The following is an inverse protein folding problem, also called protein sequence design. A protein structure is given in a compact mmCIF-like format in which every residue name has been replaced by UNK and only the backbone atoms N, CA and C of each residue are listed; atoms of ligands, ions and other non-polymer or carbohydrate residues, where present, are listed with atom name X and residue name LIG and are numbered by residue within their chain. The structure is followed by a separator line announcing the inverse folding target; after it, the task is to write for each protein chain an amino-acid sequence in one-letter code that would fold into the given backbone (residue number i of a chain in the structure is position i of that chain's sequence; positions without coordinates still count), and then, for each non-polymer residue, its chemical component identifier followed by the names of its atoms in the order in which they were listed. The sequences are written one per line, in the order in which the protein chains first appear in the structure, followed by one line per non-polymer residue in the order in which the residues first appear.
data_IF_988308606237
#
_entry.id   IF_988308606237
#
_cell.length_a   1.000
_cell.length_b   1.000
_cell.length_c   1.000
_cell.angle_alpha   90.00
_cell.angle_beta   90.00
_cell.angle_gamma   90.00
#
_symmetry.space_group_name_H-M   'P 1'
#
loop_
_entity.id
_entity.type
_entity.pdbx_description
1 polymer ?
#
# COMPACT_ATOMS: atom_id res chain seq x y z
N UNK A 1 -2.31 17.32 29.76
CA UNK A 1 -1.88 16.33 28.83
C UNK A 1 -2.10 15.92 27.65
N UNK A 2 -1.08 15.97 26.50
CA UNK A 2 -1.51 15.46 24.96
C UNK A 2 -2.72 14.91 24.80
N UNK A 3 -3.02 14.76 24.23
CA UNK A 3 -4.58 13.81 23.05
C UNK A 3 -3.41 12.49 22.51
N UNK A 4 -4.66 11.71 22.87
CA UNK A 4 -3.82 10.47 22.21
C UNK A 4 -4.50 9.96 21.42
N UNK A 5 -3.90 9.09 20.21
CA UNK A 5 -4.41 8.66 18.90
C UNK A 5 -4.04 7.28 18.69
N UNK A 6 -4.96 6.32 18.50
CA UNK A 6 -4.40 5.00 18.39
C UNK A 6 -4.50 4.69 17.13
N UNK A 7 -3.14 4.25 16.36
CA UNK A 7 -3.15 4.32 14.52
C UNK A 7 -3.38 2.87 14.54
N UNK A 8 -3.79 2.44 14.09
CA UNK A 8 -4.13 0.88 13.54
C UNK A 8 -3.72 0.62 12.21
N UNK A 9 -2.45 0.00 12.24
CA UNK A 9 -1.73 -0.30 10.81
C UNK A 9 -1.46 -1.44 11.16
N UNK A 10 -1.67 -2.43 9.51
CA UNK A 10 -0.30 -3.65 9.67
C UNK A 10 0.66 -3.19 8.75
N UNK A 11 1.18 -2.64 8.05
CA UNK A 11 2.60 -1.96 7.89
C UNK A 11 2.95 -0.53 8.69
N UNK A 12 4.39 -1.18 9.99
CA UNK A 12 5.41 -1.14 10.02
C UNK A 12 7.12 -0.82 10.17
N UNK A 13 7.40 -0.51 10.33
CA UNK A 13 9.02 -0.31 10.62
C UNK A 13 9.42 -1.99 11.34
N UNK A 14 10.24 -2.78 10.98
CA UNK A 14 11.04 -2.91 9.56
C UNK A 14 10.31 -3.27 8.22
N UNK A 15 8.71 -3.52 8.02
CA UNK A 15 8.39 -3.50 6.62
C UNK A 15 8.77 -2.18 6.47
N UNK A 16 9.34 -2.34 4.69
CA UNK A 16 9.44 -1.34 3.90
C UNK A 16 8.32 -0.67 2.72
N UNK A 17 8.37 -0.08 2.02
CA UNK A 17 7.77 0.63 1.09
C UNK A 17 6.52 1.32 1.13
N UNK A 18 6.17 2.25 0.62
CA UNK A 18 5.25 3.32 0.92
C UNK A 18 3.95 3.51 1.44
N UNK A 19 3.54 1.76 2.05
CA UNK A 19 2.34 1.71 2.80
C UNK A 19 3.32 2.12 4.32
N UNK A 20 4.07 1.97 4.59
CA UNK A 20 4.88 2.27 6.16
C UNK A 20 4.82 4.60 6.07
N UNK A 21 5.71 4.88 5.05
CA UNK A 21 5.92 5.97 5.20
C UNK A 21 5.62 6.93 5.83
N UNK A 22 4.03 7.04 5.02
CA UNK A 22 2.83 8.04 5.50
C UNK A 22 2.82 7.72 7.09
N UNK A 23 2.44 6.70 8.09
CA UNK A 23 1.69 6.58 9.10
C UNK A 23 3.38 7.35 9.99
N UNK A 24 4.35 6.59 9.73
CA UNK A 24 5.71 6.61 10.12
C UNK A 24 5.77 8.11 10.63
N UNK A 25 5.73 9.02 9.13
CA UNK A 25 6.09 10.45 9.20
C UNK A 25 4.98 11.33 10.06
N UNK A 26 3.65 10.70 9.37
CA UNK A 26 2.81 10.93 10.68
C UNK A 26 2.81 11.11 11.95
N UNK A 27 3.21 10.10 12.26
CA UNK A 27 3.31 9.92 13.81
C UNK A 27 4.38 10.33 14.42
N UNK A 28 5.65 10.45 13.51
CA UNK A 28 6.61 11.81 14.30
C UNK A 28 6.28 13.29 14.07
N UNK A 29 5.43 13.89 13.27
CA UNK A 29 5.21 15.23 13.35
C UNK A 29 4.08 15.18 14.58
N UNK A 30 2.74 14.81 14.70
CA UNK A 30 1.50 14.42 15.68
C UNK A 30 2.07 15.33 16.80
N UNK A 31 3.28 14.60 17.02
CA UNK A 31 3.60 15.30 18.99
C UNK A 31 3.97 17.10 18.82
N UNK A 32 4.27 17.75 17.66
CA UNK A 32 4.06 19.01 17.01
C UNK A 32 3.03 19.01 17.59
N UNK A 33 2.16 19.15 17.37
CA UNK A 33 0.49 19.08 16.96
C UNK A 33 -0.32 18.62 18.58
N UNK A 34 0.49 18.45 19.45
CA UNK A 34 -0.37 18.26 20.89
C UNK A 34 -0.26 16.72 20.79
N UNK A 35 -0.55 16.10 19.98
CA UNK A 35 -0.90 14.78 20.12
C UNK A 35 0.12 13.35 19.87
N UNK A 36 -0.35 12.71 21.12
CA UNK A 36 0.96 11.32 21.54
C UNK A 36 -0.22 10.11 20.16
N UNK A 37 1.19 9.67 19.61
CA UNK A 37 0.48 8.57 18.73
C UNK A 37 0.74 7.13 19.09
N UNK A 38 -0.05 6.00 19.58
CA UNK A 38 -0.18 4.44 20.04
C UNK A 38 0.08 4.21 18.59
N UNK A 39 0.80 3.26 18.65
CA UNK A 39 0.73 2.21 17.54
C UNK A 39 0.24 0.87 17.98
N UNK A 40 -0.85 1.00 16.67
CA UNK A 40 -0.77 -1.01 16.80
C UNK A 40 -1.03 -1.46 15.42
N UNK A 41 -0.11 -2.89 15.71
CA UNK A 41 0.28 -3.29 14.24
C UNK A 41 0.76 -4.56 13.98
N UNK A 42 1.15 -5.71 12.97
CA UNK A 42 0.99 -6.67 13.22
C UNK A 42 2.61 -7.10 13.87
N UNK A 43 2.79 -8.22 14.70
CA UNK A 43 4.19 -8.28 15.18
C UNK A 43 5.22 -9.39 13.72
N UNK A 44 4.35 -10.09 12.70
CA UNK A 44 4.90 -10.76 11.89
C UNK A 44 4.69 -9.92 10.73
N UNK A 45 4.08 -8.69 10.29
CA UNK A 45 3.87 -8.64 8.67
C UNK A 45 4.71 -9.54 7.56
N UNK A 46 4.15 -9.71 6.44
CA UNK A 46 3.96 -10.61 5.44
C UNK A 46 4.40 -8.76 4.05
N UNK A 47 5.31 -8.32 4.23
CA UNK A 47 6.03 -7.15 3.73
C UNK A 47 6.32 -7.68 2.08
N UNK A 48 6.21 -6.90 0.99
CA UNK A 48 6.98 -7.28 -0.16
C UNK A 48 8.57 -6.92 0.30
N UNK A 49 8.95 -5.68 0.90
CA UNK A 49 10.65 -5.26 1.43
C UNK A 49 10.34 -5.12 3.48
N UNK A 50 11.37 -5.16 3.19
CA UNK A 50 11.71 -5.00 4.75
C UNK A 50 13.28 -3.96 4.68
N UNK A 51 13.11 -3.12 5.41
CA UNK A 51 13.79 -1.62 5.60
C UNK A 51 14.13 -1.52 7.20
N UNK A 52 15.29 -1.89 7.61
CA UNK A 52 15.76 -1.47 9.04
C UNK A 52 16.05 -0.55 9.11
N UNK A 53 16.51 0.62 8.52
CA UNK A 53 16.70 1.76 8.49
C UNK A 53 15.52 2.53 9.42
N UNK A 54 14.51 2.43 8.70
CA UNK A 54 13.26 2.93 9.13
C UNK A 54 12.76 2.33 11.07
N UNK A 55 13.86 1.94 11.54
CA UNK A 55 13.68 1.44 12.60
C UNK A 55 14.37 3.18 13.40
N UNK A 56 14.96 3.45 12.67
CA UNK A 56 15.48 4.65 13.56
C UNK A 56 14.84 6.21 13.21
N UNK A 57 14.09 5.73 12.18
CA UNK A 57 13.08 6.44 12.13
C UNK A 57 11.72 7.10 13.05
N UNK A 58 11.35 5.63 13.93
CA UNK A 58 10.26 5.58 14.68
C UNK A 58 10.57 7.02 16.03
N UNK A 59 9.60 7.60 16.22
CA UNK A 59 9.90 8.46 17.46
C UNK A 59 10.38 8.13 18.61
N UNK A 60 10.93 8.60 19.42
CA UNK A 60 11.93 8.45 20.77
C UNK A 60 10.55 8.13 21.66
N UNK A 61 10.32 6.71 21.91
CA UNK A 61 9.32 6.54 23.23
C UNK A 61 7.78 6.26 22.98
N UNK A 62 7.26 6.74 21.73
CA UNK A 62 6.38 5.94 20.89
C UNK A 62 5.77 4.44 21.38
N UNK A 63 4.89 4.45 21.57
CA UNK A 63 3.73 3.02 22.40
C UNK A 63 3.89 2.37 21.08
N UNK A 64 4.46 1.12 20.75
CA UNK A 64 3.84 0.53 19.60
C UNK A 64 3.82 -0.86 20.43
N UNK A 65 2.74 -1.46 19.77
CA UNK A 65 1.74 -2.82 20.48
C UNK A 65 2.03 -3.54 19.30
N UNK A 66 2.46 -4.22 19.47
CA UNK A 66 2.99 -5.95 18.31
C UNK A 66 1.91 -6.84 18.49
N UNK A 67 0.98 -7.77 17.60
CA UNK A 67 0.38 -8.27 17.93
C UNK A 67 0.15 -9.31 16.95
N UNK A 68 0.20 -10.87 16.84
CA UNK A 68 0.46 -11.77 16.08
C UNK A 68 -0.70 -11.79 14.92
N UNK A 69 -0.28 -11.65 13.49
CA UNK A 69 -1.75 -12.17 12.54
C UNK A 69 -1.28 -13.57 12.75
N UNK A 70 -2.44 -13.99 12.22
CA UNK A 70 -2.61 -15.38 11.36
C UNK A 70 -2.78 -15.00 9.52
N UNK A 71 -2.30 -15.62 9.20
CA UNK A 71 -2.15 -15.37 7.70
C UNK A 71 -2.17 -16.79 6.57
N UNK A 72 -3.25 -16.89 5.81
CA UNK A 72 -3.35 -18.62 5.30
C UNK A 72 -2.11 -18.44 4.19
N UNK A 73 -1.35 -17.80 3.83
CA UNK A 73 -0.30 -17.82 3.10
C UNK A 73 0.71 -18.74 3.55
N UNK A 74 1.03 -18.93 4.97
CA UNK A 74 2.22 -20.11 5.10
C UNK A 74 1.21 -21.77 5.03
N UNK A 75 -0.10 -21.79 4.42
CA UNK A 75 -0.55 -23.02 4.30
C UNK A 75 -0.64 -22.97 2.72
N UNK A 76 -0.59 -21.89 2.06
CA UNK A 76 -0.70 -21.59 0.47
C UNK A 76 0.45 -22.26 -0.11
N UNK A 77 1.74 -21.65 0.71
CA UNK A 77 3.31 -21.40 0.18
C UNK A 77 3.37 -23.52 0.48
N UNK A 78 3.01 -24.02 1.61
CA UNK A 78 3.09 -25.72 1.40
C UNK A 78 2.55 -26.01 0.42
N UNK A 79 1.30 -25.79 0.20
CA UNK A 79 0.29 -26.55 -0.67
C UNK A 79 1.09 -26.18 -1.97
N UNK A 80 1.35 -25.32 -2.69
CA UNK A 80 2.56 -24.98 -4.08
C UNK A 80 3.48 -24.95 -4.18
N UNK A 81 4.44 -25.50 -3.07
CA UNK A 81 5.60 -25.95 -3.07
C UNK A 81 6.53 -24.69 -3.75
N UNK A 82 6.00 -23.26 -3.23
CA UNK A 82 6.67 -21.92 -3.63
C UNK A 82 7.37 -21.11 -2.25
N UNK A 83 8.79 -21.68 -2.22
CA UNK A 83 8.83 -21.31 -0.95
C UNK A 83 9.35 -20.09 -0.95
N UNK A 84 9.78 -19.10 -2.03
CA UNK A 84 10.44 -17.81 -2.07
C UNK A 84 9.84 -16.66 -2.95
N UNK A 85 8.74 -17.20 -3.36
CA UNK A 85 7.70 -15.95 -3.80
C UNK A 85 6.60 -14.88 -2.72
N UNK A 86 7.42 -13.59 -2.12
CA UNK A 86 6.46 -13.27 -1.89
C UNK A 86 5.16 -12.57 -2.16
N UNK A 87 4.08 -12.92 -2.11
CA UNK A 87 2.93 -12.13 -2.32
C UNK A 87 3.33 -10.65 -2.04
N UNK A 88 3.70 -9.78 -3.07
CA UNK A 88 3.66 -8.70 -3.21
C UNK A 88 2.67 -7.89 -3.81
N UNK A 89 2.26 -6.39 -3.55
CA UNK A 89 0.92 -6.12 -4.13
C UNK A 89 0.62 -5.52 -5.73
N UNK A 90 1.44 -6.59 -6.26
CA UNK A 90 1.81 -7.15 -7.66
C UNK A 90 1.27 -8.60 -8.12
N UNK A 91 0.09 -8.68 -8.36
CA UNK A 91 0.02 -9.90 -9.09
C UNK A 91 0.35 -10.10 -11.02
N UNK A 92 0.89 -9.12 -10.86
CA UNK A 92 1.02 -8.84 -12.37
C UNK A 92 2.50 -9.13 -12.82
N UNK A 93 3.11 -9.57 -11.69
CA UNK A 93 4.76 -9.83 -12.02
C UNK A 93 4.98 -11.06 -12.92
N UNK A 94 4.77 -11.26 -14.19
CA UNK A 94 6.06 -12.18 -15.11
C UNK A 94 5.39 -12.99 -15.55
N UNK A 95 5.77 -12.83 -16.94
CA UNK A 95 6.09 -13.95 -17.36
C UNK A 95 5.37 -15.40 -18.05
N UNK A 96 4.85 -15.41 -19.48
CA UNK A 96 4.37 -16.22 -19.94
C UNK A 96 4.66 -17.97 -20.02
N UNK A 97 4.89 -18.00 -18.16
CA UNK A 97 4.84 -19.09 -17.67
C UNK A 97 3.31 -19.47 -17.65
N UNK A 98 2.80 -21.12 -18.12
CA UNK A 98 1.53 -21.34 -18.27
C UNK A 98 1.05 -21.30 -16.39
N UNK A 99 -0.09 -20.49 -16.27
CA UNK A 99 -0.19 -20.22 -15.09
C UNK A 99 -1.03 -21.57 -14.78
N UNK A 100 -0.54 -22.10 -13.96
CA UNK A 100 -1.10 -23.21 -13.42
C UNK A 100 -2.19 -22.86 -12.48
N UNK A 101 -2.95 -24.54 -12.97
CA UNK A 101 -4.43 -24.29 -12.58
C UNK A 101 -4.33 -24.33 -11.01
N UNK A 102 -3.79 -24.78 -10.21
CA UNK A 102 -3.75 -24.21 -8.92
C UNK A 102 -3.05 -22.89 -8.30
N UNK A 103 -2.62 -21.81 -9.30
CA UNK A 103 -2.42 -20.49 -9.33
C UNK A 103 -4.04 -20.00 -9.19
N UNK A 104 -4.78 -20.16 -10.47
CA UNK A 104 -5.78 -20.06 -11.17
C UNK A 104 -6.98 -19.85 -9.32
N UNK A 105 -6.94 -21.56 -8.92
CA UNK A 105 -7.69 -21.64 -8.02
C UNK A 105 -7.54 -20.90 -6.61
N UNK A 106 -6.18 -20.75 -6.55
CA UNK A 106 -5.82 -20.06 -5.55
C UNK A 106 -5.93 -18.34 -5.14
N UNK A 107 -6.05 -17.71 -6.29
CA UNK A 107 -6.47 -17.05 -6.38
C UNK A 107 -8.21 -16.49 -6.46
N UNK A 108 -8.46 -17.78 -7.20
CA UNK A 108 -10.03 -17.29 -6.98
C UNK A 108 -10.46 -17.68 -5.47
N UNK A 109 -9.79 -18.12 -4.61
CA UNK A 109 -10.14 -18.71 -2.88
C UNK A 109 -10.02 -17.37 -2.17
N UNK A 110 -8.99 -16.38 -2.47
CA UNK A 110 -8.27 -15.64 -1.99
C UNK A 110 -9.58 -14.29 -2.46
N UNK A 111 -9.99 -14.07 -3.29
CA UNK A 111 -10.90 -13.06 -3.68
C UNK A 111 -12.01 -13.68 -3.39
N UNK A 112 -12.38 -14.83 -2.65
CA UNK A 112 -13.70 -15.42 -2.27
C UNK A 112 -13.85 -15.11 -0.85
N UNK A 113 -13.11 -15.55 -0.49
CA UNK A 113 -13.47 -16.66 1.24
C UNK A 113 -12.30 -16.06 2.08
N UNK A 114 -11.18 -14.68 1.70
CA UNK A 114 -10.62 -13.93 2.67
C UNK A 114 -11.01 -12.43 2.21
N UNK A 115 -12.15 -12.10 2.92
CA UNK A 115 -12.89 -11.00 2.72
C UNK A 115 -12.71 -10.17 4.35
N UNK A 116 -12.64 -8.89 4.27
CA UNK A 116 -11.85 -8.03 3.40
C UNK A 116 -10.37 -7.90 2.69
N UNK A 117 -9.80 -8.95 3.50
CA UNK A 117 -8.33 -9.73 2.57
C UNK A 117 -7.90 -10.35 3.41
N UNK A 118 -6.86 -10.77 3.40
CA UNK A 118 -6.44 -12.04 4.06
C UNK A 118 -5.56 -12.51 5.41
N UNK A 119 -5.86 -10.69 5.69
CA UNK A 119 -5.89 -10.29 7.72
C UNK A 119 -7.05 -10.70 8.00
N UNK A 120 -7.76 -11.29 7.34
CA UNK A 120 -9.64 -11.33 8.40
C UNK A 120 -9.76 -11.97 9.63
N UNK A 121 -8.43 -12.88 9.87
CA UNK A 121 -9.20 -13.46 11.42
C UNK A 121 -8.27 -12.59 12.28
N UNK A 122 -7.43 -11.46 11.53
CA UNK A 122 -7.05 -10.65 13.19
C UNK A 122 -7.86 -9.84 13.19
N UNK A 123 -9.44 -9.47 12.84
CA UNK A 123 -10.66 -8.39 13.51
C UNK A 123 -10.58 -8.78 15.13
N UNK A 124 -11.05 -10.05 14.98
CA UNK A 124 -11.51 -10.40 16.29
C UNK A 124 -10.73 -10.50 17.90
N UNK A 125 -9.67 -11.09 17.49
CA UNK A 125 -8.52 -10.98 18.26
C UNK A 125 -7.94 -9.70 18.37
N UNK A 126 -7.75 -8.62 17.67
CA UNK A 126 -7.45 -7.29 17.85
C UNK A 126 -8.42 -6.23 18.09
N UNK A 127 -9.56 -6.31 18.36
CA UNK A 127 -11.24 -5.84 18.57
C UNK A 127 -11.33 -6.16 20.35
N UNK A 128 -10.78 -7.45 20.65
CA UNK A 128 -11.28 -7.77 21.69
C UNK A 128 -9.95 -7.47 22.66
N UNK A 129 -8.82 -7.75 22.62
CA UNK A 129 -7.24 -7.09 22.98
C UNK A 129 -7.79 -5.35 23.34
N UNK A 130 -7.69 -4.57 22.31
CA UNK A 130 -8.09 -3.08 22.46
C UNK A 130 -8.94 -2.66 23.21
N UNK A 131 -9.87 -3.97 23.11
CA UNK A 131 -11.34 -3.12 23.84
C UNK A 131 -11.02 -3.28 25.63
N UNK A 132 -10.32 -4.04 25.94
CA UNK A 132 -9.73 -4.14 27.15
C UNK A 132 -8.28 -3.58 27.76
N UNK A 133 -7.59 -2.91 26.60
CA UNK A 133 -6.20 -2.48 26.45
C UNK A 133 -6.79 -0.99 26.65
N UNK A 134 -7.87 -0.41 25.87
CA UNK A 134 -8.01 1.20 26.30
C UNK A 134 -8.55 1.78 27.10
N UNK A 135 -9.62 0.40 28.64
CA UNK A 135 -9.84 0.74 29.25
C UNK A 135 -9.12 1.25 30.59
N UNK A 136 -7.83 1.23 30.52
CA UNK A 136 -6.72 1.51 31.22
C UNK A 136 -5.69 1.97 30.87
N UNK A 137 -5.73 2.48 29.63
CA UNK A 137 -5.17 3.24 28.25
C UNK A 137 -6.11 4.02 27.41
N UNK A 138 -7.00 5.34 28.00
CA UNK A 138 -7.74 6.03 26.90
C UNK A 138 -7.10 6.78 26.14
N UNK A 139 -7.47 6.71 24.91
CA UNK A 139 -7.37 7.29 23.71
C UNK A 139 -8.46 8.18 23.24
N UNK A 140 -8.15 9.76 22.63
CA UNK A 140 -9.26 10.68 21.88
C UNK A 140 -9.58 9.85 20.50
N UNK A 141 -8.97 9.69 19.82
CA UNK A 141 -9.22 9.31 18.90
C UNK A 141 -8.54 7.87 18.13
N UNK A 142 -9.20 6.89 17.57
CA UNK A 142 -8.98 5.49 16.67
C UNK A 142 -8.55 6.48 15.09
N UNK A 143 -7.32 5.62 14.09
CA UNK A 143 -7.18 6.30 13.56
C UNK A 143 -6.96 4.62 12.81
N UNK A 144 -7.27 4.60 11.75
CA UNK A 144 -7.16 3.24 11.02
C UNK A 144 -6.92 3.60 9.44
N UNK A 145 -5.71 2.61 9.13
CA UNK A 145 -4.90 2.85 7.86
C UNK A 145 -5.33 1.90 6.99
N UNK A 146 -5.71 1.65 5.74
CA UNK A 146 -5.64 0.82 5.06
C UNK A 146 -5.15 1.18 3.16
N UNK A 147 -4.75 0.02 2.84
CA UNK A 147 -4.97 -1.54 2.96
C UNK A 147 -3.57 -1.71 3.99
N UNK A 148 -3.62 -3.03 4.61
CA UNK A 148 -4.90 -3.88 4.56
C UNK A 148 -6.59 -3.34 5.06
N UNK A 149 -7.67 -3.47 4.37
CA UNK A 149 -8.61 -3.30 4.91
C UNK A 149 -9.08 -3.74 6.21
N UNK A 150 -8.61 -4.69 6.30
CA UNK A 150 -8.89 -5.35 8.08
C UNK A 150 -8.82 -4.00 9.31
N UNK A 151 -8.09 -3.08 8.74
CA UNK A 151 -7.79 -2.67 9.89
C UNK A 151 -8.77 -1.79 10.66
N UNK A 152 -9.51 -1.38 9.29
CA UNK A 152 -11.27 -0.61 8.99
C UNK A 152 -11.39 -0.69 10.17
N UNK A 153 -12.31 -2.43 10.11
CA UNK A 153 -13.20 -3.54 10.62
C UNK A 153 -12.69 -3.56 11.77
N UNK A 154 -11.40 -3.83 12.11
CA UNK A 154 -10.66 -3.41 13.74
C UNK A 154 -11.01 -2.16 14.60
N UNK A 155 -10.79 -0.86 13.58
CA UNK A 155 -10.93 0.00 14.22
C UNK A 155 -12.72 0.36 14.60
N UNK A 156 -13.86 -0.01 13.22
CA UNK A 156 -14.90 -0.07 13.37
C UNK A 156 -15.78 -0.71 14.66
N UNK A 157 -15.41 -1.85 15.30
CA UNK A 157 -15.33 -2.62 16.18
C UNK A 157 -15.36 -2.18 17.43
N UNK A 158 -14.20 -1.17 17.61
CA UNK A 158 -13.26 -0.85 19.07
C UNK A 158 -13.79 0.43 19.28
N UNK A 159 -14.02 0.92 18.16
CA UNK A 159 -14.94 2.87 17.74
C UNK A 159 -16.18 2.51 18.68
N UNK A 160 -17.23 1.73 18.01
CA UNK A 160 -18.34 1.31 18.34
C UNK A 160 -18.68 0.96 19.53
N UNK A 161 -17.96 0.13 20.34
CA UNK A 161 -17.80 -0.71 21.16
C UNK A 161 -16.98 0.25 22.49
N UNK A 162 -16.38 1.37 22.49
CA UNK A 162 -16.11 2.15 23.28
C UNK A 162 -16.41 3.72 23.26
N UNK A 163 -17.20 3.60 22.39
CA UNK A 163 -17.63 5.05 21.66
C UNK A 163 -16.48 6.46 21.22
N UNK A 164 -15.50 5.64 21.15
CA UNK A 164 -14.04 6.87 21.15
C UNK A 164 -14.10 6.76 19.01
N UNK A 165 -14.21 8.62 19.06
CA UNK A 165 -13.99 8.91 17.42
C UNK A 165 -13.28 8.00 16.67
N UNK A 166 -13.32 8.04 15.00
CA UNK A 166 -12.50 6.94 14.70
C UNK A 166 -12.92 7.72 13.06
N UNK A 167 -11.64 7.87 12.34
CA UNK A 167 -10.84 8.44 11.53
C UNK A 167 -10.49 6.94 10.53
N UNK A 168 -10.82 6.61 9.52
CA UNK A 168 -10.70 5.77 8.36
C UNK A 168 -9.79 6.62 7.03
N UNK A 169 -8.80 6.19 7.00
CA UNK A 169 -7.45 6.99 6.34
C UNK A 169 -7.66 5.75 5.24
N UNK A 170 -8.15 5.63 3.87
CA UNK A 170 -7.82 5.58 2.73
C UNK A 170 -7.07 5.69 1.93
N UNK A 171 -5.88 5.18 1.77
CA UNK A 171 -4.39 5.49 0.58
C UNK A 171 -5.36 5.01 -0.40
N UNK A 172 -5.72 3.65 -0.39
CA UNK A 172 -6.14 3.13 -1.79
C UNK A 172 -7.54 2.82 -1.64
N UNK A 173 -7.94 3.01 -2.77
CA UNK A 173 -9.54 2.85 -2.78
C UNK A 173 -9.74 0.37 -2.89
N UNK A 174 -10.81 0.28 -2.51
CA UNK A 174 -10.70 -0.70 -1.54
C UNK A 174 -11.45 -1.65 -2.74
N UNK A 175 -12.88 -1.28 -3.56
CA UNK A 175 -13.12 -2.31 -4.80
C UNK A 175 -13.21 -1.13 -5.82
N UNK A 176 -13.05 -0.42 -5.51
CA UNK A 176 -12.60 0.72 -6.93
C UNK A 176 -10.57 0.08 -7.26
N UNK A 177 -10.01 -0.17 -6.89
CA UNK A 177 -8.56 -0.83 -6.78
C UNK A 177 -8.81 -1.55 -8.46
N UNK A 178 -7.34 -0.85 -9.25
CA UNK A 178 -7.86 -1.73 -10.58
C UNK A 178 -7.16 -3.01 -10.71
N UNK A 179 -6.84 -3.39 -9.99
CA UNK A 179 -6.31 -5.04 -9.76
C UNK A 179 -7.58 -6.24 -8.92
N UNK A 180 -8.64 -5.37 -8.11
CA UNK A 180 -9.80 -5.99 -7.77
C UNK A 180 -10.04 -7.07 -8.62
N UNK A 181 -10.51 -6.90 -9.50
CA UNK A 181 -11.23 -7.60 -10.59
C UNK A 181 -10.51 -9.27 -10.69
N UNK A 182 -8.94 -8.72 -11.21
CA UNK A 182 -7.99 -9.80 -11.14
C UNK A 182 -8.20 -10.78 -10.38
N UNK A 183 -8.63 -10.91 -9.08
CA UNK A 183 -8.85 -11.99 -7.69
C UNK A 183 -10.16 -12.51 -8.40
N UNK A 184 -10.59 -12.28 -9.50
CA UNK A 184 -12.43 -12.86 -10.02
C UNK A 184 -12.99 -13.06 -8.50
N UNK A 185 -13.58 -12.30 -8.00
CA UNK A 185 -14.66 -12.58 -7.12
C UNK A 185 -15.88 -13.07 -7.79
N UNK A 186 -16.46 -13.38 -7.27
CA UNK A 186 -17.90 -13.90 -7.46
C UNK A 186 -18.64 -12.57 -7.22
N UNK A 187 -20.31 -12.73 -7.59
CA UNK A 187 -21.31 -11.60 -7.26
C UNK A 187 -21.51 -11.43 -5.61
N UNK A 188 -21.49 -13.04 -5.21
CA UNK A 188 -21.77 -12.79 -4.21
C UNK A 188 -20.67 -12.15 -2.94
N UNK A 189 -19.31 -12.41 -3.41
CA UNK A 189 -18.07 -11.85 -2.80
C UNK A 189 -17.79 -10.23 -3.24
N UNK A 190 -18.26 -9.89 -4.30
CA UNK A 190 -18.48 -8.27 -4.23
C UNK A 190 -19.08 -7.66 -3.97
N UNK A 191 -20.34 -8.41 -3.60
CA UNK A 191 -21.61 -7.43 -2.88
C UNK A 191 -21.45 -7.31 -1.04
N UNK A 192 -20.60 -8.71 -0.27
CA UNK A 192 -19.57 -8.78 0.68
C UNK A 192 -19.17 -7.16 0.71
N UNK A 193 -17.85 -7.55 -0.43
CA UNK A 193 -16.83 -6.08 0.02
C UNK A 193 -17.69 -5.13 0.06
N UNK A 194 -18.78 -4.69 -1.15
CA UNK A 194 -18.87 -3.62 -1.31
C UNK A 194 -20.25 -3.43 0.01
N UNK A 195 -20.83 -3.83 0.60
CA UNK A 195 -21.62 -4.10 2.14
C UNK A 195 -20.29 -3.44 3.49
N UNK A 196 -19.36 -4.11 3.18
CA UNK A 196 -18.06 -3.96 4.24
C UNK A 196 -17.75 -2.86 3.78
N UNK A 197 -17.16 -2.47 2.77
CA UNK A 197 -16.40 -0.85 2.28
C UNK A 197 -17.50 0.52 2.78
N UNK A 198 -18.99 0.39 2.27
CA UNK A 198 -19.63 1.41 2.67
C UNK A 198 -20.32 1.41 3.89
N UNK A 199 -20.15 0.09 4.65
CA UNK A 199 -20.28 0.52 6.10
C UNK A 199 -19.12 0.76 7.48
N UNK A 200 -17.99 0.87 6.69
CA UNK A 200 -16.98 2.04 6.80
C UNK A 200 -17.16 3.22 6.82
N UNK A 201 -17.27 3.77 5.37
CA UNK A 201 -17.64 4.97 4.57
C UNK A 201 -18.62 5.71 5.36
N UNK A 202 -19.43 4.75 5.78
CA UNK A 202 -20.72 5.62 6.43
C UNK A 202 -20.73 5.55 7.62
N UNK A 203 -19.79 4.70 8.76
CA UNK A 203 -19.92 4.52 9.94
C UNK A 203 -18.23 5.73 10.30
N UNK A 204 -17.44 5.86 9.78
CA UNK A 204 -16.47 6.65 10.47
C UNK A 204 -16.88 8.24 10.59
N UNK A 205 -16.19 8.39 11.85
CA UNK A 205 -16.67 9.97 11.72
C UNK A 205 -15.72 11.19 10.85
N UNK A 206 -14.27 10.41 10.49
CA UNK A 206 -14.10 11.00 8.98
C UNK A 206 -13.80 10.07 8.04
N UNK A 207 -13.31 10.13 7.32
CA UNK A 207 -12.81 9.80 6.04
C UNK A 207 -11.69 10.63 5.51
N UNK A 208 -10.31 10.12 5.80
CA UNK A 208 -9.37 10.60 4.49
C UNK A 208 -8.95 9.83 3.73
N UNK A 209 -8.36 10.29 2.78
CA UNK A 209 -8.21 9.54 1.36
C UNK A 209 -6.38 10.82 0.76
N UNK A 210 -6.13 10.30 -0.15
CA UNK A 210 -5.13 10.81 -0.78
C UNK A 210 -4.94 11.76 -1.50
N UNK A 211 -5.97 11.57 -3.19
CA UNK A 211 -6.13 12.02 -4.00
C UNK A 211 -7.76 12.66 -4.25
N UNK A 212 -8.03 13.74 -4.42
CA UNK A 212 -9.16 13.82 -5.16
C UNK A 212 -10.03 12.74 -5.79
N UNK A 213 -9.36 12.76 -6.98
CA UNK A 213 -10.33 11.26 -7.57
C UNK A 213 -10.71 10.37 -6.87
N UNK A 214 -9.99 9.42 -5.70
CA UNK A 214 -10.45 8.85 -5.12
C UNK A 214 -11.28 9.41 -3.89
N UNK A 215 -11.54 10.75 -3.35
CA UNK A 215 -12.28 11.49 -3.18
C UNK A 215 -13.50 10.95 -3.67
N UNK A 216 -13.94 11.64 -4.76
CA UNK A 216 -15.20 11.53 -5.11
C UNK A 216 -15.39 10.35 -5.53
N UNK A 217 -14.84 9.53 -5.61
CA UNK A 217 -15.16 7.67 -5.95
C UNK A 217 -15.68 7.40 -4.71
N UNK A 218 -15.15 7.65 -3.28
CA UNK A 218 -15.55 7.49 -1.70
C UNK A 218 -16.88 8.32 -1.68
N UNK A 219 -17.03 9.05 -1.91
CA UNK A 219 -18.47 10.09 -2.49
C UNK A 219 -19.34 9.45 -2.85
N UNK A 220 -19.07 8.70 -3.59
CA UNK A 220 -19.81 8.33 -4.69
C UNK A 220 -20.60 6.70 -4.25
N UNK A 221 -19.83 6.14 -3.45
CA UNK A 221 -19.87 5.31 -2.46
C UNK A 221 -20.68 5.33 -1.02
N UNK A 222 -20.69 6.72 -0.65
CA UNK A 222 -21.37 6.70 0.36
C UNK A 222 -20.49 7.19 1.57
N UNK A 223 -19.46 7.72 1.73
CA UNK A 223 -19.03 8.75 2.55
C UNK A 223 -19.58 10.44 2.59
N UNK A 224 -19.62 10.54 3.74
CA UNK A 224 -20.08 11.91 4.06
C UNK A 224 -19.48 12.96 4.38
N UNK A 225 -18.52 12.69 5.36
CA UNK A 225 -17.32 13.14 5.64
C UNK A 225 -15.98 13.11 5.35
N UNK A 226 -15.36 13.15 4.30
CA UNK A 226 -14.37 13.31 3.93
C UNK A 226 -13.43 14.28 3.53
N UNK A 227 -12.19 14.39 3.44
CA UNK A 227 -10.88 15.04 3.48
C UNK A 227 -9.73 14.38 2.58
N UNK A 228 -9.61 14.92 1.90
CA UNK A 228 -7.90 14.92 0.89
C UNK A 228 -7.09 15.20 1.70
N UNK A 229 -6.20 14.67 1.86
CA UNK A 229 -5.02 14.45 2.95
C UNK A 229 -3.72 13.99 1.61
N UNK A 230 -2.71 14.65 1.02
CA UNK A 230 -2.12 13.93 0.50
C UNK A 230 -1.35 13.31 0.98
N UNK A 231 0.02 12.77 0.17
CA UNK A 231 0.99 11.96 0.50
C UNK A 231 2.38 13.35 0.39
N UNK A 232 2.61 13.80 1.59
CA UNK A 232 4.01 14.93 1.65
C UNK A 232 5.50 13.70 1.50
N UNK A 233 6.37 14.85 1.64
CA UNK A 233 7.81 14.40 1.81
C UNK A 233 8.21 14.80 3.33
N UNK A 234 9.17 14.22 3.58
CA UNK A 234 9.81 14.54 4.80
C UNK A 234 11.38 15.07 3.92
N UNK A 235 11.75 16.61 4.64
CA UNK A 235 12.75 17.22 4.31
C UNK A 235 14.02 16.71 4.48
N UNK A 236 13.61 16.55 5.80
CA UNK A 236 14.88 15.38 6.77
C UNK A 236 15.35 14.60 6.31
N UNK A 237 15.04 13.85 4.41
CA UNK A 237 14.67 12.74 4.07
C UNK A 237 16.30 13.22 2.89
N UNK A 238 15.94 14.14 2.84
CA UNK A 238 16.86 15.25 1.31
C UNK A 238 18.02 15.92 2.33
N UNK A 239 19.06 15.28 2.06
CA UNK A 239 20.81 15.99 2.10
C UNK A 239 20.57 17.52 1.24
N UNK A 240 21.33 18.04 2.03
CA UNK A 240 21.44 20.05 1.39
C UNK A 240 22.32 19.69 0.23
N UNK A 241 22.89 18.65 -0.66
CA UNK A 241 24.33 18.31 -1.10
C UNK A 241 23.29 18.59 -2.44
N UNK A 242 23.60 19.90 -3.37
CA UNK A 242 22.55 20.15 -4.72
C UNK A 242 23.40 18.98 -5.65
N UNK A 243 22.47 17.75 -6.32
CA UNK A 243 22.54 16.90 -7.10
C UNK A 243 23.77 18.18 -9.05
N UNK A 244 24.35 17.28 -8.64
CA UNK A 244 25.21 17.53 -10.07
C UNK A 244 24.16 17.21 -10.80
N UNK A 245 24.23 17.76 -11.76
CA UNK A 245 23.23 17.59 -13.23
C UNK A 245 23.94 16.64 -13.92
N UNK A 246 23.57 15.93 -14.61
CA UNK A 246 24.23 14.82 -15.96
C UNK A 246 24.50 15.33 -17.03
N UNK A 247 25.67 15.74 -17.75
CA UNK A 247 26.02 16.34 -18.95
C UNK A 247 25.58 15.09 -20.15
N UNK A 248 24.23 14.64 -19.82
CA UNK A 248 23.80 13.96 -20.43
C UNK A 248 22.11 13.77 -20.48
N UNK A 249 21.66 13.53 -21.58
CA UNK A 249 19.78 12.94 -21.82
C UNK A 249 19.73 11.69 -20.77
N UNK A 250 19.07 12.24 -19.60
CA UNK A 250 18.78 11.08 -18.62
C UNK A 250 17.42 10.99 -18.49
N UNK A 251 16.30 9.53 -18.71
CA UNK A 251 15.17 9.50 -18.29
C UNK A 251 15.31 8.83 -16.83
N UNK A 252 14.97 9.10 -16.12
CA UNK A 252 14.76 8.01 -15.06
C UNK A 252 13.69 7.28 -14.37
N UNK A 253 13.01 6.04 -14.53
CA UNK A 253 12.14 5.63 -13.90
C UNK A 253 12.31 5.26 -12.44
N UNK A 254 11.56 5.33 -10.76
CA UNK A 254 11.87 4.90 -10.11
C UNK A 254 10.73 4.59 -9.37
N UNK A 255 10.93 3.06 -9.05
CA UNK A 255 10.06 2.27 -8.72
C UNK A 255 9.73 1.01 -9.27
N UNK A 256 8.27 0.90 -9.49
CA UNK A 256 7.32 -0.29 -9.88
C UNK A 256 7.09 0.42 -11.46
N UNK A 257 7.64 -0.56 -12.20
CA UNK A 257 7.23 -0.03 -14.40
C UNK A 257 6.36 -1.55 -14.14
N UNK A 258 4.85 -1.48 -13.92
CA UNK A 258 3.82 -2.70 -14.11
C UNK A 258 3.38 -2.68 -15.73
N UNK A 259 3.21 -3.86 -16.05
CA UNK A 259 1.88 -3.29 -17.59
C UNK A 259 1.67 -2.52 -17.71
N UNK A 260 0.38 -2.15 -17.10
CA UNK A 260 -0.55 -1.34 -16.87
C UNK A 260 -0.03 0.08 -16.96
N UNK A 261 1.33 0.61 -16.51
CA UNK A 261 2.07 1.80 -16.44
C UNK A 261 3.39 1.58 -17.52
N UNK A 262 3.62 0.86 -18.33
CA UNK A 262 4.14 0.42 -19.21
C UNK A 262 3.91 1.93 -20.70
N UNK A 263 4.54 2.77 -20.99
CA UNK A 263 4.26 3.78 -21.70
C UNK A 263 4.87 3.53 -23.56
N UNK A 264 4.07 2.49 -24.01
CA UNK A 264 4.18 2.67 -25.34
C UNK A 264 4.66 3.95 -26.61
N UNK A 265 3.88 4.59 -26.36
CA UNK A 265 4.13 5.58 -26.96
C UNK A 265 5.04 6.30 -26.93
N UNK A 266 5.62 6.32 -25.57
CA UNK A 266 6.83 7.06 -25.73
C UNK A 266 8.24 5.94 -25.69
N UNK A 267 7.94 5.12 -25.61
CA UNK A 267 9.21 3.85 -26.24
C UNK A 267 9.27 3.80 -28.15
N UNK A 268 8.14 3.80 -29.11
CA UNK A 268 8.03 4.39 -30.17
C UNK A 268 8.88 5.91 -30.57
N UNK A 269 8.15 7.08 -29.72
CA UNK A 269 8.70 7.98 -30.27
C UNK A 269 10.06 7.93 -29.80
N UNK A 270 11.13 7.67 -28.71
CA UNK A 270 12.28 8.04 -28.30
C UNK A 270 13.02 7.00 -29.08
N UNK A 271 11.91 5.75 -29.70
CA UNK A 271 13.11 4.63 -30.74
C UNK A 271 12.88 5.29 -32.39
N UNK A 272 12.12 6.49 -32.84
CA UNK A 272 12.21 6.76 -33.75
C UNK A 272 12.91 7.85 -33.73
N UNK A 273 12.99 9.13 -32.52
CA UNK A 273 14.07 10.09 -32.50
C UNK A 273 15.74 9.57 -32.24
N UNK A 274 15.86 8.22 -31.84
CA UNK A 274 17.21 8.19 -31.89
C UNK A 274 17.83 7.59 -33.56
N UNK A 275 16.83 7.22 -34.01
CA UNK A 275 16.92 6.69 -35.30
C UNK A 275 17.37 7.87 -36.62
N UNK A 276 16.75 8.68 -36.20
CA UNK A 276 17.05 10.27 -37.24
C UNK A 276 17.63 11.32 -36.22
N UNK A 277 18.39 10.85 -35.41
CA UNK A 277 18.78 12.07 -34.64
C UNK A 277 20.84 11.33 -34.07
N UNK A 278 21.97 10.92 -34.45
CA UNK A 278 22.56 10.87 -33.78
C UNK A 278 23.00 11.11 -32.90
N UNK A 279 23.07 12.53 -32.83
CA UNK A 279 23.97 13.18 -31.57
C UNK A 279 22.78 12.97 -30.60
N UNK A 280 21.47 13.28 -30.34
CA UNK A 280 20.75 12.41 -29.24
C UNK A 280 20.95 11.23 -28.88
N UNK A 281 21.27 10.26 -29.81
CA UNK A 281 21.47 8.56 -29.70
C UNK A 281 22.46 8.65 -28.78
N UNK A 282 23.63 9.51 -29.26
CA UNK A 282 24.87 9.19 -28.08
C UNK A 282 24.55 10.00 -26.51
N UNK A 283 23.76 10.52 -26.52
CA UNK A 283 22.87 11.26 -24.93
C UNK A 283 22.46 10.64 -24.32
N UNK A 284 21.35 9.92 -25.17
CA UNK A 284 20.30 9.55 -24.31
C UNK A 284 20.38 8.22 -23.28
N UNK A 285 19.96 8.35 -21.80
CA UNK A 285 20.09 6.90 -21.47
C UNK A 285 18.45 6.89 -20.15
N UNK A 286 18.49 5.49 -20.05
CA UNK A 286 17.08 5.30 -19.94
C UNK A 286 17.67 4.13 -18.42
N UNK A 287 17.18 4.70 -17.48
CA UNK A 287 17.89 4.28 -15.76
C UNK A 287 16.72 4.10 -15.23
N UNK A 288 16.51 2.78 -14.86
CA UNK A 288 15.18 2.27 -14.22
C UNK A 288 15.67 1.70 -12.96
N UNK A 289 15.24 2.28 -11.99
CA UNK A 289 15.64 2.23 -10.33
C UNK A 289 14.52 1.51 -9.50
N UNK A 290 14.03 0.15 -9.77
CA UNK A 290 13.28 -1.08 -8.86
C UNK A 290 13.24 -1.62 -9.98
N UNK A 291 11.91 -2.35 -10.06
CA UNK A 291 11.15 -3.00 -10.71
C UNK A 291 10.87 -2.78 -11.96
N UNK A 292 10.96 -4.09 -13.57
CA UNK A 292 10.67 -3.51 -14.23
C UNK A 292 10.00 -5.05 -14.98
N UNK A 293 8.50 -4.79 -15.11
CA UNK A 293 8.00 -5.98 -16.25
C UNK A 293 8.44 -5.99 -17.58
N UNK A 294 8.39 -7.42 -17.82
CA UNK A 294 9.00 -8.19 -18.69
C UNK A 294 8.25 -7.39 -20.10
N UNK A 295 7.16 -6.97 -19.97
CA UNK A 295 6.29 -6.51 -21.21
C UNK A 295 7.20 -4.94 -21.43
N UNK A 296 7.50 -4.44 -20.54
CA UNK A 296 8.15 -3.02 -20.53
C UNK A 296 9.46 -3.24 -21.30
N UNK A 297 10.16 -4.44 -20.73
CA UNK A 297 11.30 -4.39 -21.48
C UNK A 297 11.25 -5.41 -22.95
N UNK A 298 10.35 -5.77 -23.07
CA UNK A 298 10.03 -6.22 -24.85
C UNK A 298 9.64 -5.05 -25.27
N UNK A 299 9.10 -4.01 -25.02
CA UNK A 299 8.50 -2.77 -25.67
C UNK A 299 9.64 -2.56 -26.16
N UNK A 300 10.48 -1.76 -25.03
CA UNK A 300 11.65 -1.41 -25.17
C UNK A 300 13.06 -1.61 -26.59
N UNK A 301 12.73 -3.27 -25.86
CA UNK A 301 13.96 -3.97 -27.41
C UNK A 301 12.70 -3.66 -28.81
N UNK A 302 11.85 -4.05 -28.89
CA UNK A 302 10.98 -3.88 -30.26
C UNK A 302 11.12 -2.40 -30.52
N UNK A 303 11.32 -1.13 -29.88
CA UNK A 303 12.08 -0.07 -30.02
C UNK A 303 13.27 0.16 -30.82
N UNK A 304 14.26 -0.58 -29.86
CA UNK A 304 15.57 -0.93 -30.20
C UNK A 304 16.27 0.35 -28.97
N UNK A 305 15.51 0.17 -28.12
CA UNK A 305 15.86 1.32 -27.34
C UNK A 305 17.01 0.06 -26.24
N UNK A 306 17.16 -0.77 -26.32
CA UNK A 306 17.87 -1.64 -25.11
C UNK A 306 19.49 -1.54 -24.50
N UNK A 307 20.16 -0.68 -25.82
CA UNK A 307 21.06 -0.30 -25.79
C UNK A 307 21.32 0.67 -24.80
N UNK A 308 20.57 1.61 -24.82
CA UNK A 308 20.32 3.16 -23.78
C UNK A 308 20.04 2.65 -22.36
N UNK A 309 19.51 1.37 -21.48
CA UNK A 309 18.50 0.82 -20.56
C UNK A 309 20.19 0.70 -19.85
N UNK A 310 19.66 1.52 -18.50
CA UNK A 310 20.84 1.14 -17.36
C UNK A 310 19.80 0.71 -16.07
#
# INVERSE_FOLDING_TARGET
MPKRALIITYYWPPAGGSGVQRWLKFSKYLREFGWEPVIYTSLNPESPAYDHALLDEVPNGVEVIHRPVWEPYSLFRKFTGRKDQKFGAGLASSGKSKRSFLNTIAIWIRGNFFIPDARMFWINPSARFLNNYLKNNPVDVIISTGPPHTTHLIAKRVSRKLNIPWVADFRDPWTNIDFFLDLKPTALAKAIHRRLEKSVLTTADKIITVTQGWGNDLIALGATNLEVIENGFDEADFSSSVANVDNIFSLTHIGTLSPNRNCDALWRALGKFVKTNPDFAKQLRLKFVGSVDASAMESLNANGLSGYCE
#
